data_IF_935717033201
#
_entry.id   IF_935717033201
#
_cell.length_a   1.000
_cell.length_b   1.000
_cell.length_c   1.000
_cell.angle_alpha   90.00
_cell.angle_beta   90.00
_cell.angle_gamma   90.00
#
_symmetry.space_group_name_H-M   'P 1'
#
loop_
_entity.id
_entity.type
_entity.pdbx_description
1 polymer ?
#
# COMPACT_ATOMS: atom_id res chain seq x y z
N UNK A 1 -25.85 18.88 24.91
CA UNK A 1 -24.01 19.50 25.15
C UNK A 1 -24.40 19.94 24.11
N UNK A 2 -24.13 21.48 23.45
CA UNK A 2 -23.60 22.12 23.10
C UNK A 2 -22.50 22.11 22.73
N UNK A 3 -22.09 21.63 21.29
CA UNK A 3 -20.49 21.55 20.78
C UNK A 3 -20.57 22.24 20.04
N UNK A 4 -19.36 23.71 20.11
CA UNK A 4 -19.38 24.78 19.87
C UNK A 4 -18.08 24.58 18.40
N UNK A 5 -18.60 25.11 17.12
CA UNK A 5 -17.66 25.15 16.12
C UNK A 5 -16.19 24.99 16.42
N UNK A 6 -15.44 26.11 17.13
CA UNK A 6 -14.27 26.26 17.97
C UNK A 6 -13.74 24.68 18.16
N UNK A 7 -14.58 24.04 18.96
CA UNK A 7 -14.17 23.11 19.41
C UNK A 7 -13.71 21.43 18.69
N UNK A 8 -15.04 21.31 17.68
CA UNK A 8 -14.93 20.26 16.42
C UNK A 8 -13.42 21.11 15.70
N UNK A 9 -13.36 22.77 15.15
CA UNK A 9 -12.22 22.66 14.31
C UNK A 9 -10.63 22.30 15.25
N UNK A 10 -10.84 22.10 16.83
CA UNK A 10 -9.75 21.97 17.32
C UNK A 10 -9.44 20.50 17.67
N UNK A 11 -10.46 19.49 17.36
CA UNK A 11 -10.48 18.06 17.01
C UNK A 11 -10.39 17.88 15.77
N UNK A 12 -10.52 18.48 14.85
CA UNK A 12 -9.79 18.18 13.36
C UNK A 12 -8.65 18.78 13.46
N UNK A 13 -8.05 19.51 13.62
CA UNK A 13 -6.83 19.86 13.76
C UNK A 13 -5.84 18.89 14.48
N UNK A 14 -6.22 18.00 15.29
CA UNK A 14 -5.58 16.84 16.76
C UNK A 14 -5.63 15.86 15.76
N UNK A 15 -6.90 15.60 14.93
CA UNK A 15 -6.71 14.42 14.21
C UNK A 15 -5.75 14.32 13.31
N UNK A 16 -5.81 15.26 12.21
CA UNK A 16 -4.62 15.67 11.35
C UNK A 16 -3.31 15.85 11.59
N UNK A 17 -3.07 16.38 13.09
CA UNK A 17 -1.55 16.39 13.31
C UNK A 17 -1.25 15.22 14.20
N UNK A 18 -2.28 14.33 14.43
CA UNK A 18 -2.19 12.88 15.03
C UNK A 18 -1.88 11.74 14.05
N UNK A 19 -1.81 12.27 12.74
CA UNK A 19 -1.87 10.74 11.95
C UNK A 19 -2.79 9.89 12.33
N UNK A 20 -3.90 10.16 12.70
CA UNK A 20 -5.29 9.34 12.75
C UNK A 20 -5.44 9.16 11.80
N UNK A 21 -5.46 7.92 11.41
CA UNK A 21 -6.24 6.76 9.93
C UNK A 21 -7.69 7.14 9.19
N UNK A 22 -8.22 8.63 9.78
CA UNK A 22 -9.13 8.60 9.17
C UNK A 22 -9.24 9.65 8.51
N UNK A 23 -9.73 9.67 7.18
CA UNK A 23 -9.70 10.87 6.21
C UNK A 23 -11.54 11.93 6.86
N UNK A 24 -11.59 12.90 6.35
CA UNK A 24 -12.45 13.67 6.91
C UNK A 24 -13.48 13.10 6.46
N UNK A 25 -13.72 12.60 4.99
CA UNK A 25 -15.18 12.33 4.66
C UNK A 25 -15.92 10.84 5.70
N UNK A 26 -14.60 9.76 6.11
CA UNK A 26 -14.78 9.21 7.15
C UNK A 26 -15.37 9.39 8.63
N UNK A 27 -14.68 10.37 9.03
CA UNK A 27 -15.42 11.48 10.03
C UNK A 27 -16.35 11.85 10.23
N UNK A 28 -17.09 12.25 8.68
CA UNK A 28 -18.29 12.57 8.48
C UNK A 28 -19.30 11.69 8.21
N UNK A 29 -18.68 10.54 7.85
CA UNK A 29 -19.78 9.10 7.70
C UNK A 29 -19.88 8.41 9.06
N UNK A 30 -19.64 8.90 9.71
CA UNK A 30 -19.28 8.15 11.39
C UNK A 30 -20.17 9.35 11.93
N UNK A 31 -20.09 10.65 12.06
CA UNK A 31 -21.21 11.14 12.73
C UNK A 31 -22.54 11.28 12.21
N UNK A 32 -22.57 11.22 10.75
CA UNK A 32 -24.12 11.37 9.91
C UNK A 32 -24.52 10.11 10.19
N UNK A 33 -24.24 8.73 11.31
CA UNK A 33 -24.84 7.31 11.36
C UNK A 33 -25.53 6.74 9.75
N UNK A 34 -24.69 7.12 8.73
CA UNK A 34 -24.95 5.85 7.69
C UNK A 34 -24.15 5.31 7.26
N UNK A 35 -23.64 4.26 8.13
CA UNK A 35 -23.38 3.24 7.56
C UNK A 35 -24.58 2.16 7.17
N UNK A 36 -25.44 2.57 6.29
CA UNK A 36 -26.06 1.15 5.54
C UNK A 36 -25.07 0.48 5.29
N UNK A 37 -25.50 -0.92 4.99
CA UNK A 37 -24.80 -1.83 4.07
C UNK A 37 -24.87 -1.54 3.18
N UNK A 38 -24.56 -1.02 2.36
CA UNK A 38 -24.46 -0.61 0.48
C UNK A 38 -22.76 -1.11 0.18
N UNK A 39 -22.70 -1.75 -0.51
CA UNK A 39 -21.50 -2.82 -0.94
C UNK A 39 -20.84 -1.50 -1.93
N UNK A 40 -20.33 -0.17 -1.27
CA UNK A 40 -19.14 0.40 -2.15
C UNK A 40 -18.25 0.44 -1.29
N UNK A 41 -16.94 0.50 -2.67
CA UNK A 41 -15.57 -0.20 -2.13
C UNK A 41 -15.38 1.58 -1.29
N UNK A 42 -14.91 1.03 0.03
CA UNK A 42 -14.48 2.16 0.81
C UNK A 42 -13.44 3.00 0.23
N UNK A 43 -13.10 4.12 0.64
CA UNK A 43 -12.69 5.42 -0.10
C UNK A 43 -11.23 5.79 0.24
N UNK A 44 -10.30 4.99 -0.70
CA UNK A 44 -9.42 5.63 -1.20
C UNK A 44 -8.40 6.58 -0.43
N UNK A 45 -7.18 6.75 0.35
CA UNK A 45 -6.01 7.78 0.58
C UNK A 45 -6.06 8.25 -0.22
N UNK A 46 -6.03 9.73 -0.16
CA UNK A 46 -5.70 10.92 -1.03
C UNK A 46 -3.80 10.35 -1.82
N UNK A 47 -4.18 10.75 -2.92
CA UNK A 47 -2.79 10.22 -4.01
C UNK A 47 -1.75 10.17 -3.27
N UNK A 48 -0.99 9.53 -2.88
CA UNK A 48 0.38 9.71 -2.59
C UNK A 48 1.66 9.67 -3.85
N UNK A 49 2.40 11.07 -3.95
CA UNK A 49 3.29 11.16 -5.07
C UNK A 49 4.87 10.64 -4.25
N UNK A 50 5.35 9.53 -5.28
CA UNK A 50 6.66 9.21 -4.94
C UNK A 50 7.38 9.16 -6.21
N UNK A 51 9.21 9.48 -5.77
CA UNK A 51 9.80 9.25 -6.93
C UNK A 51 10.60 7.74 -7.02
N UNK A 52 10.51 7.03 -7.84
CA UNK A 52 10.77 5.64 -8.06
C UNK A 52 12.52 6.02 -8.83
N UNK A 53 13.31 5.63 -8.26
CA UNK A 53 14.47 5.62 -8.65
C UNK A 53 15.14 4.16 -9.01
N UNK A 54 14.71 4.49 -10.85
CA UNK A 54 15.10 2.89 -11.27
C UNK A 54 16.11 2.73 -11.71
N UNK A 55 17.17 3.87 -11.46
CA UNK A 55 18.85 4.01 -11.22
C UNK A 55 19.48 2.60 -10.56
N UNK A 56 18.43 2.36 -9.45
CA UNK A 56 19.06 1.38 -8.40
C UNK A 56 18.82 0.07 -8.83
N UNK A 57 18.91 -0.70 -8.93
CA UNK A 57 19.15 -2.32 -8.88
C UNK A 57 18.16 -2.20 -7.31
N UNK A 58 17.20 -4.13 -7.46
CA UNK A 58 16.61 -4.19 -6.37
C UNK A 58 17.22 -4.25 -5.16
N UNK A 59 18.23 -4.80 -5.08
CA UNK A 59 18.88 -4.93 -4.23
C UNK A 59 19.07 -3.81 -3.56
N UNK A 60 19.98 -2.22 -4.61
CA UNK A 60 20.16 -1.11 -3.62
C UNK A 60 18.72 -0.40 -3.08
N UNK A 61 17.74 -0.71 -3.78
CA UNK A 61 16.04 -0.24 -3.23
C UNK A 61 15.61 -0.77 -2.13
N UNK A 62 16.52 -2.29 -1.19
CA UNK A 62 15.94 -3.05 -0.55
C UNK A 62 17.06 -2.35 0.61
N UNK A 63 18.09 -2.15 0.39
CA UNK A 63 19.16 -1.84 1.24
C UNK A 63 18.80 -0.35 1.72
N UNK A 64 18.45 0.61 1.22
CA UNK A 64 17.65 2.29 1.56
C UNK A 64 16.65 2.36 2.38
N UNK A 65 15.58 1.15 2.42
CA UNK A 65 14.65 0.79 3.21
C UNK A 65 14.83 0.48 4.85
N UNK A 66 16.13 0.23 4.82
CA UNK A 66 16.72 -0.22 6.19
C UNK A 66 15.72 -1.20 6.83
N UNK A 67 15.27 -1.90 6.29
CA UNK A 67 14.36 -3.38 6.69
C UNK A 67 15.25 -4.03 7.71
N UNK A 68 14.61 -4.43 8.95
CA UNK A 68 15.35 -5.45 9.83
C UNK A 68 15.14 -6.82 9.32
N UNK A 69 14.51 -7.29 8.31
CA UNK A 69 14.38 -8.33 7.85
C UNK A 69 13.92 -8.04 5.92
N UNK A 70 14.93 -8.67 4.79
CA UNK A 70 14.04 -8.54 3.86
C UNK A 70 14.40 -9.86 3.48
N UNK A 71 13.07 -10.33 2.75
CA UNK A 71 13.24 -11.81 2.29
C UNK A 71 14.53 -11.83 1.08
N UNK A 72 15.37 -12.98 1.04
CA UNK A 72 16.61 -13.11 -0.01
C UNK A 72 16.14 -13.29 -1.02
N UNK A 73 14.46 -14.08 -1.48
CA UNK A 73 13.70 -14.08 -2.90
C UNK A 73 13.68 -12.58 -3.43
N UNK A 74 13.93 -11.65 -2.95
CA UNK A 74 12.97 -10.55 -3.49
C UNK A 74 15.01 -9.94 -3.91
N UNK A 75 14.93 -10.05 -5.08
CA UNK A 75 16.43 -9.76 -6.26
C UNK A 75 15.68 -9.40 -7.20
N UNK A 76 16.77 -9.25 -8.21
CA UNK A 76 16.49 -8.75 -9.34
C UNK A 76 16.54 -9.83 -10.46
N UNK A 77 16.61 -10.74 -10.36
CA UNK A 77 16.66 -12.32 -10.70
C UNK A 77 14.98 -12.53 -11.00
N UNK A 78 14.28 -12.58 -9.30
CA UNK A 78 12.85 -13.19 -9.28
C UNK A 78 11.82 -11.89 -9.40
N UNK A 79 12.43 -10.84 -9.59
CA UNK A 79 11.68 -9.40 -9.78
C UNK A 79 12.31 -8.41 -10.80
N UNK A 80 12.42 -8.64 -11.76
CA UNK A 80 13.11 -7.83 -12.56
C UNK A 80 12.62 -6.43 -13.08
N UNK A 81 13.71 -5.69 -12.81
CA UNK A 81 12.98 -3.89 -13.74
C UNK A 81 12.79 -4.11 -14.85
N UNK A 82 11.59 -3.63 -15.64
CA UNK A 82 11.18 -3.61 -16.85
C UNK A 82 12.55 -2.84 -17.58
N UNK A 83 12.64 -3.27 -18.86
CA UNK A 83 13.92 -2.70 -19.53
C UNK A 83 13.93 -1.47 -19.74
N UNK A 84 12.95 -1.00 -20.35
CA UNK A 84 12.20 0.70 -20.30
C UNK A 84 12.19 1.82 -19.52
N UNK A 85 12.57 1.03 -18.07
CA UNK A 85 12.49 1.68 -16.75
C UNK A 85 13.58 1.91 -16.22
N UNK A 86 14.64 0.85 -16.48
CA UNK A 86 16.35 1.03 -15.98
C UNK A 86 16.79 2.39 -16.24
N UNK A 87 17.65 2.98 -15.40
CA UNK A 87 18.56 4.54 -15.90
C UNK A 87 17.68 4.90 -15.66
N UNK A 88 16.25 5.13 -15.37
CA UNK A 88 15.08 6.47 -15.01
C UNK A 88 15.05 6.48 -13.82
N UNK A 89 14.43 7.69 -13.48
CA UNK A 89 13.56 8.23 -12.25
C UNK A 89 12.14 8.37 -12.57
N UNK A 90 11.25 8.68 -12.25
CA UNK A 90 9.74 8.84 -12.19
C UNK A 90 9.08 9.23 -11.18
N UNK A 91 8.48 10.03 -11.38
CA UNK A 91 7.16 10.84 -10.07
C UNK A 91 5.91 10.28 -10.51
N UNK A 92 5.23 9.78 -9.44
CA UNK A 92 4.30 8.32 -10.08
C UNK A 92 3.09 9.06 -8.54
N UNK A 93 1.78 8.51 -9.07
CA UNK A 93 0.65 9.17 -7.81
C UNK A 93 0.52 7.57 -8.05
N UNK A 94 0.17 7.26 -6.58
CA UNK A 94 0.10 6.14 -6.13
C UNK A 94 -1.29 6.60 -5.09
N UNK A 95 -1.61 5.13 -4.44
CA UNK A 95 -2.83 5.24 -3.41
C UNK A 95 -3.23 3.80 -2.79
N UNK A 96 -2.96 3.82 -1.98
CA UNK A 96 -3.29 2.37 -0.99
C UNK A 96 -5.11 2.65 -0.57
N UNK A 97 -5.31 1.07 -1.14
CA UNK A 97 -6.88 0.38 -1.19
C UNK A 97 -6.78 -0.36 -0.06
N UNK A 98 -8.22 -0.02 0.52
CA UNK A 98 -8.67 -1.29 1.61
C UNK A 98 -9.90 -1.71 1.05
N UNK A 99 -10.51 -2.53 1.55
CA UNK A 99 -11.42 -3.25 1.45
C UNK A 99 -12.08 -4.00 2.53
N UNK A 100 -11.87 -3.56 4.24
CA UNK A 100 -12.38 -4.27 5.29
C UNK A 100 -13.23 -5.41 5.58
N UNK A 101 -12.50 -6.27 4.44
CA UNK A 101 -13.16 -7.65 3.99
C UNK A 101 -11.93 -8.20 3.27
N UNK A 102 -11.71 -9.93 3.59
CA UNK A 102 -11.06 -10.90 3.02
C UNK A 102 -11.05 -10.26 1.38
N UNK A 103 -9.75 -10.35 0.76
CA UNK A 103 -10.17 -10.27 -0.88
C UNK A 103 -8.98 -11.16 -1.67
N UNK A 104 -9.34 -12.15 -2.55
CA UNK A 104 -8.64 -12.60 -3.60
C UNK A 104 -7.83 -11.18 -4.43
N UNK A 105 -6.31 -11.47 -4.76
CA UNK A 105 -5.61 -10.84 -5.74
C UNK A 105 -6.31 -10.00 -7.18
N UNK A 106 -6.81 -11.13 -7.57
CA UNK A 106 -7.63 -10.61 -8.96
C UNK A 106 -8.99 -9.77 -8.56
N UNK A 107 -9.82 -9.76 -7.36
CA UNK A 107 -10.75 -9.25 -7.29
C UNK A 107 -9.70 -7.73 -7.00
N UNK A 108 -9.42 -7.60 -5.96
CA UNK A 108 -8.39 -5.93 -5.83
C UNK A 108 -7.89 -5.72 -6.73
N UNK A 109 -7.28 -6.27 -7.87
CA UNK A 109 -6.88 -5.69 -9.38
C UNK A 109 -8.34 -5.13 -9.92
N UNK A 110 -9.05 -5.71 -9.80
CA UNK A 110 -10.51 -5.42 -10.84
C UNK A 110 -11.01 -4.09 -10.15
N UNK A 111 -10.67 -3.71 -8.56
CA UNK A 111 -11.36 -3.21 -8.10
C UNK A 111 -10.26 -2.19 -8.53
N UNK A 112 -9.25 -1.96 -8.44
CA UNK A 112 -8.74 -0.60 -8.94
C UNK A 112 -8.42 -0.40 -10.16
N UNK A 113 -8.61 -1.78 -11.29
CA UNK A 113 -8.71 -0.99 -12.57
C UNK A 113 -9.80 -0.12 -12.82
N UNK A 114 -11.44 -0.29 -12.27
CA UNK A 114 -12.07 0.56 -12.05
C UNK A 114 -11.77 1.81 -12.04
N UNK A 115 -10.81 1.87 -11.39
CA UNK A 115 -10.48 3.83 -10.95
C UNK A 115 -9.78 4.04 -11.45
N UNK A 116 -9.08 3.10 -12.81
CA UNK A 116 -7.62 3.41 -13.49
C UNK A 116 -6.83 4.02 -12.86
N UNK A 117 -6.33 2.68 -11.63
CA UNK A 117 -5.42 2.35 -11.68
C UNK A 117 -4.60 0.91 -11.58
N UNK A 118 -3.37 0.52 -11.76
CA UNK A 118 -2.78 -0.68 -11.95
C UNK A 118 -1.80 -1.19 -10.51
N UNK A 119 -2.15 -2.46 -10.15
CA UNK A 119 -1.23 -2.42 -8.72
C UNK A 119 0.21 -2.18 -8.90
N UNK A 120 0.21 -1.84 -8.23
CA UNK A 120 2.04 -1.26 -8.02
C UNK A 120 3.09 -2.81 -8.17
N UNK A 121 4.34 -1.89 -8.65
CA UNK A 121 5.42 -3.24 -8.44
C UNK A 121 6.20 -2.79 -7.56
N UNK A 122 7.38 -4.32 -7.68
CA UNK A 122 8.11 -4.02 -6.26
C UNK A 122 9.31 -2.73 -6.15
N UNK A 123 9.75 -2.15 -7.23
CA UNK A 123 10.18 -0.86 -7.19
C UNK A 123 9.43 0.26 -6.51
N UNK A 124 8.00 0.56 -6.73
CA UNK A 124 7.06 1.45 -5.92
C UNK A 124 6.89 1.02 -4.97
N UNK A 125 6.65 -0.22 -4.50
CA UNK A 125 6.56 -0.51 -2.98
C UNK A 125 8.14 -0.39 -2.18
N UNK A 126 9.04 -0.28 -2.76
CA UNK A 126 10.17 0.10 -2.56
C UNK A 126 10.14 1.48 -1.82
N UNK A 127 9.48 1.98 -2.87
CA UNK A 127 9.98 3.81 -2.97
C UNK A 127 8.85 4.29 -2.06
N UNK A 128 7.49 3.85 -2.04
CA UNK A 128 6.70 4.03 -0.35
C UNK A 128 7.37 3.57 0.53
N UNK A 129 7.73 2.55 0.77
CA UNK A 129 8.82 2.09 2.11
C UNK A 129 9.92 3.09 2.97
N UNK A 130 10.91 3.75 1.69
CA UNK A 130 11.77 4.55 2.35
C UNK A 130 11.23 5.63 2.13
N UNK A 131 10.24 6.32 1.33
CA UNK A 131 9.90 7.56 1.59
C UNK A 131 8.82 7.98 3.03
N UNK A 132 8.15 6.64 3.01
CA UNK A 132 7.25 6.58 4.45
C UNK A 132 7.33 5.32 4.83
N UNK A 133 8.30 5.05 6.38
CA UNK A 133 8.84 3.42 6.66
C UNK A 133 7.60 3.52 7.67
N UNK A 134 6.74 3.95 8.44
CA UNK A 134 6.14 4.02 9.62
C UNK A 134 4.87 3.68 8.56
N UNK A 135 4.83 3.62 7.52
CA UNK A 135 2.94 3.40 7.02
C UNK A 135 2.85 1.62 6.91
N UNK A 136 3.93 1.24 6.95
CA UNK A 136 3.61 -0.61 6.92
C UNK A 136 3.71 -1.07 8.57
N UNK A 137 4.01 -0.32 9.61
CA UNK A 137 4.11 -0.34 10.94
C UNK A 137 2.44 -0.39 11.22
N UNK A 138 1.43 0.42 10.40
CA UNK A 138 -0.10 0.27 10.94
C UNK A 138 -0.41 -0.60 9.86
N UNK A 139 -0.40 -1.72 8.62
CA UNK A 139 -0.82 -2.42 8.50
C UNK A 139 -0.01 -2.98 7.11
N UNK A 140 -0.37 -4.52 6.80
CA UNK A 140 0.87 -5.10 5.92
C UNK A 140 0.21 -3.90 4.58
N UNK A 141 1.42 -3.80 3.53
CA UNK A 141 0.86 -3.41 2.12
C UNK A 141 1.68 -4.00 0.97
N UNK A 142 0.30 -4.64 0.23
CA UNK A 142 0.50 -5.61 -0.29
C UNK A 142 1.01 -4.95 -2.41
N UNK A 143 2.17 -5.42 -2.87
CA UNK A 143 2.11 -5.00 -4.10
C UNK A 143 1.81 -5.76 -5.02
N UNK A 144 1.08 -6.34 -5.97
CA UNK A 144 -0.18 -7.04 -6.53
C UNK A 144 0.78 -6.92 -7.71
N UNK A 145 1.32 -5.67 -8.80
CA UNK A 145 2.06 -5.66 -9.78
C UNK A 145 3.25 -6.57 -10.21
N UNK A 146 4.15 -7.50 -9.20
CA UNK A 146 5.20 -8.13 -9.26
C UNK A 146 4.90 -9.33 -9.07
N UNK A 147 5.12 -10.16 -9.84
CA UNK A 147 4.76 -11.93 -9.28
C UNK A 147 5.53 -12.37 -9.88
N UNK A 148 6.44 -13.47 -8.67
CA UNK A 148 7.22 -14.37 -8.84
C UNK A 148 7.10 -15.81 -8.51
N UNK A 149 6.87 -16.81 -9.64
CA UNK A 149 6.79 -18.10 -9.87
C UNK A 149 7.57 -18.95 -9.37
N UNK A 150 7.60 -19.10 -8.19
CA UNK A 150 9.22 -20.27 -7.10
C UNK A 150 9.11 -21.47 -7.87
N UNK A 151 9.90 -22.30 -6.90
CA UNK A 151 10.46 -23.73 -7.96
C UNK A 151 8.86 -24.54 -7.46
N UNK A 152 8.66 -24.20 -6.55
CA UNK A 152 7.13 -25.16 -6.04
C UNK A 152 6.21 -24.95 -6.61
N UNK A 153 5.83 -23.55 -7.81
CA UNK A 153 4.72 -23.38 -8.80
C UNK A 153 4.00 -22.06 -8.13
N UNK A 154 3.99 -22.01 -6.75
CA UNK A 154 3.17 -20.59 -6.33
C UNK A 154 4.09 -19.29 -6.76
N UNK A 155 2.84 -18.69 -6.88
CA UNK A 155 3.03 -17.40 -7.31
C UNK A 155 3.01 -16.59 -6.00
N UNK A 156 4.23 -16.00 -6.13
CA UNK A 156 4.64 -15.41 -4.78
C UNK A 156 4.74 -13.30 -4.82
N UNK A 157 4.11 -12.84 -4.18
CA UNK A 157 4.17 -11.30 -4.24
C UNK A 157 5.08 -10.35 -3.12
N UNK A 158 5.32 -9.45 -3.64
CA UNK A 158 5.81 -8.65 -2.43
C UNK A 158 5.11 -8.05 -1.54
N UNK A 159 5.03 -8.08 0.09
CA UNK A 159 4.69 -6.98 0.59
C UNK A 159 5.53 -6.20 1.75
N UNK A 160 5.18 -5.06 2.43
CA UNK A 160 5.47 -4.58 3.49
C UNK A 160 4.55 -5.17 4.78
N UNK A 161 5.39 -5.32 5.65
CA UNK A 161 5.16 -5.51 7.01
C UNK A 161 5.58 -5.33 8.31
N UNK A 162 5.01 -5.77 9.21
CA UNK A 162 5.98 -5.95 11.02
C UNK A 162 5.98 -7.37 11.07
N UNK A 163 7.32 -8.27 11.71
CA UNK A 163 7.30 -8.81 12.10
C UNK A 163 7.73 -8.73 13.68
N UNK A 164 6.80 -9.17 14.86
CA UNK A 164 7.27 -8.63 16.67
C UNK A 164 8.01 -7.59 16.71
N UNK A 165 7.60 -6.07 15.85
CA UNK A 165 7.67 -4.94 15.87
C UNK A 165 8.53 -4.06 15.02
N UNK A 166 9.26 -5.43 14.35
CA UNK A 166 10.52 -4.90 13.20
C UNK A 166 10.05 -5.04 11.87
N UNK A 167 10.75 -3.79 10.86
CA UNK A 167 9.87 -3.23 9.63
C UNK A 167 10.58 -4.71 8.75
N UNK A 168 9.94 -4.72 8.24
CA UNK A 168 10.16 -6.13 6.91
C UNK A 168 9.38 -6.65 5.65
N UNK A 169 10.10 -6.92 4.42
CA UNK A 169 9.93 -7.02 3.45
C UNK A 169 10.01 -8.64 2.91
N UNK A 170 8.75 -9.08 2.88
CA UNK A 170 8.31 -10.65 2.59
C UNK A 170 7.42 -10.96 1.26
N UNK A 171 7.11 -12.20 1.18
CA UNK A 171 6.67 -12.88 0.04
C UNK A 171 5.79 -13.50 0.81
N UNK A 172 4.34 -13.56 0.23
CA UNK A 172 3.25 -14.13 0.31
C UNK A 172 2.45 -14.91 -1.47
N UNK A 173 1.31 -15.99 -1.23
CA UNK A 173 1.18 -16.38 -2.50
C UNK A 173 -0.29 -15.28 -2.91
N UNK A 174 0.23 -14.91 -3.68
CA UNK A 174 -1.01 -14.35 -4.76
C UNK A 174 -2.64 -14.91 -4.71
N UNK A 175 -2.30 -16.48 -4.83
CA UNK A 175 -3.79 -17.39 -4.82
C UNK A 175 -4.45 -17.82 -3.54
N UNK A 176 -4.28 -16.67 -2.14
CA UNK A 176 -4.41 -16.86 -1.39
C UNK A 176 -5.63 -15.64 -1.15
N UNK A 177 -6.37 -15.83 -0.61
CA UNK A 177 -7.07 -14.52 0.37
C UNK A 177 -6.37 -13.23 1.40
N UNK A 178 -6.13 -12.14 1.04
CA UNK A 178 -5.63 -11.74 1.96
C UNK A 178 -6.75 -11.02 3.04
N UNK A 179 -5.87 -10.96 3.99
CA UNK A 179 -6.40 -10.41 5.21
C UNK A 179 -6.91 -9.12 4.99
N UNK A 180 -8.20 -8.80 6.12
CA UNK A 180 -9.30 -7.94 5.91
C UNK A 180 -8.46 -6.29 6.76
N UNK A 181 -7.22 -6.84 7.12
CA UNK A 181 -6.07 -5.66 7.27
C UNK A 181 -5.07 -5.25 6.18
N UNK A 182 -5.20 -6.15 5.16
CA UNK A 182 -4.49 -5.22 3.91
C UNK A 182 -4.68 -4.56 3.55
N UNK A 183 -3.32 -3.54 3.00
CA UNK A 183 -3.77 -2.33 1.78
C UNK A 183 -3.03 -2.58 0.93
N UNK A 184 -3.45 -2.18 -0.55
CA UNK A 184 -3.01 -2.95 -1.38
C UNK A 184 -2.29 -1.58 -2.37
N UNK A 185 -1.43 -1.41 -2.53
CA UNK A 185 -0.66 -0.11 -3.51
C UNK A 185 -0.72 -0.37 -4.73
N UNK A 186 -1.69 0.59 -5.24
CA UNK A 186 -2.27 0.99 -6.78
C UNK A 186 -1.36 2.23 -7.15
N UNK A 187 -0.95 2.47 -8.53
CA UNK A 187 -0.59 3.11 -8.98
C UNK A 187 -1.23 4.19 -10.51
N UNK A 188 -1.50 5.38 -10.50
CA UNK A 188 -2.34 5.27 -11.64
C UNK A 188 -2.22 5.54 -13.02
N UNK A 189 -2.77 4.84 -14.16
CA UNK A 189 -2.13 4.82 -15.16
C UNK A 189 -1.95 5.90 -15.95
#
# INVERSE_FOLDING_TARGET
MKIETSDLQKFFETIESKNLSLSLSEVIALINGKIEENNEPLQSTDDIKLIVDYTKTVEQAVADCEFNFANSDINAKNFPISLEMIGTKVEISSKLYHFNRGMGSEDVIKEMDKENCRPAVLMEALALAAAHPELQKQFPIIALGSVWRDSSGSRQVPYLGVGAYDRKLYLDDFGLDWAARCRFLGVRK
#
